data_IF_675858610124
#
_entry.id   IF_675858610124
#
_cell.length_a   1.000
_cell.length_b   1.000
_cell.length_c   1.000
_cell.angle_alpha   90.00
_cell.angle_beta   90.00
_cell.angle_gamma   90.00
#
_symmetry.space_group_name_H-M   'P 1'
#
loop_
_entity.id
_entity.type
_entity.pdbx_description
1 polymer ?
#
# COMPACT_ATOMS: atom_id res chain seq x y z
N UNK A 1 1.91 -16.81 2.46
CA UNK A 1 2.63 -17.65 1.79
C UNK A 1 2.51 -17.36 0.25
N UNK A 2 1.67 -16.68 0.11
CA UNK A 2 1.59 -16.44 -1.41
C UNK A 2 2.40 -15.18 -2.00
N UNK A 3 1.86 -14.16 -0.97
CA UNK A 3 3.39 -13.41 -0.89
C UNK A 3 4.22 -12.92 -0.60
N UNK A 4 4.42 -13.58 0.45
CA UNK A 4 5.88 -13.92 0.62
C UNK A 4 7.14 -15.08 -0.33
N UNK A 5 6.69 -15.34 -1.19
CA UNK A 5 6.80 -16.36 -2.55
C UNK A 5 7.02 -15.17 -3.35
N UNK A 6 6.73 -14.40 -3.90
CA UNK A 6 6.69 -13.76 -4.66
C UNK A 6 7.28 -12.61 -4.71
N UNK A 7 7.57 -11.84 -3.06
CA UNK A 7 8.81 -11.03 -2.94
C UNK A 7 9.77 -11.59 -2.90
N UNK A 8 10.20 -13.00 -2.51
CA UNK A 8 11.59 -13.86 -2.77
C UNK A 8 11.74 -13.63 -3.98
N UNK A 9 10.97 -13.91 -4.74
CA UNK A 9 11.45 -13.98 -6.21
C UNK A 9 11.60 -12.87 -6.96
N UNK A 10 11.57 -11.37 -6.43
CA UNK A 10 12.03 -10.00 -6.81
C UNK A 10 10.60 -9.80 -7.56
N UNK A 11 9.26 -9.92 -7.29
CA UNK A 11 8.12 -9.58 -7.52
C UNK A 11 7.33 -8.66 -6.49
N UNK A 12 6.49 -7.61 -6.62
CA UNK A 12 5.23 -7.58 -5.55
C UNK A 12 4.10 -6.90 -6.62
N UNK A 13 2.62 -7.00 -5.98
CA UNK A 13 1.87 -7.32 -7.00
C UNK A 13 0.99 -6.03 -7.11
N UNK A 14 1.07 -5.03 -6.40
CA UNK A 14 0.40 -3.65 -6.35
C UNK A 14 -0.56 -3.20 -6.45
N UNK A 15 -1.71 -4.84 -6.81
CA UNK A 15 -3.04 -4.24 -7.00
C UNK A 15 -3.42 -5.49 -5.83
N UNK A 16 -3.11 -5.54 -4.40
CA UNK A 16 -3.80 -6.43 -3.54
C UNK A 16 -5.21 -6.06 -2.72
N UNK A 17 -6.51 -6.71 -2.81
CA UNK A 17 -8.01 -6.59 -3.03
C UNK A 17 -8.27 -7.63 -3.34
N UNK A 18 -9.80 -7.53 -2.11
CA UNK A 18 -10.40 -9.17 -1.84
C UNK A 18 -11.08 -9.54 -3.15
N UNK A 19 -11.22 -8.95 -4.53
CA UNK A 19 -11.59 -9.28 -5.87
C UNK A 19 -10.62 -10.01 -6.38
N UNK A 20 -9.17 -9.60 -5.94
CA UNK A 20 -7.96 -10.37 -6.47
C UNK A 20 -7.66 -11.65 -5.53
N UNK A 21 -8.24 -12.12 -4.21
CA UNK A 21 -8.15 -12.88 -3.82
C UNK A 21 -9.21 -14.03 -4.14
N UNK A 22 -8.95 -15.26 -4.67
CA UNK A 22 -9.73 -16.47 -5.08
C UNK A 22 -9.57 -16.82 -4.22
N UNK A 23 -10.76 -17.77 -3.97
CA UNK A 23 -11.04 -18.90 -2.61
C UNK A 23 -11.64 -20.11 -3.25
N UNK A 24 -11.43 -21.52 -3.19
CA UNK A 24 -11.94 -22.77 -3.70
C UNK A 24 -11.49 -23.90 -2.03
N UNK A 25 -13.26 -23.77 -1.53
CA UNK A 25 -12.70 -24.61 -0.36
C UNK A 25 -11.53 -23.90 0.39
N UNK A 26 -10.43 -24.77 1.01
CA UNK A 26 -9.61 -23.90 1.86
C UNK A 26 -8.22 -23.33 1.16
N UNK A 27 -8.25 -23.66 -0.17
CA UNK A 27 -7.65 -22.58 -0.92
C UNK A 27 -7.37 -21.04 -1.26
N UNK A 28 -6.50 -20.69 -0.69
CA UNK A 28 -6.48 -18.90 -1.43
C UNK A 28 -5.43 -18.91 -2.15
N UNK A 29 -5.99 -18.17 -3.25
CA UNK A 29 -5.19 -17.69 -4.84
C UNK A 29 -5.09 -16.63 -4.60
N UNK A 30 -4.18 -16.04 -5.12
CA UNK A 30 -3.87 -14.42 -5.77
C UNK A 30 -4.10 -14.30 -6.97
N UNK A 31 -4.80 -13.82 -7.68
CA UNK A 31 -4.81 -13.34 -9.00
C UNK A 31 -5.12 -11.82 -9.92
N UNK A 32 -4.77 -11.63 -10.92
CA UNK A 32 -4.62 -10.17 -11.36
C UNK A 32 -3.23 -9.43 -11.38
N UNK A 33 -2.36 -10.73 -12.25
CA UNK A 33 -1.10 -9.55 -12.25
C UNK A 33 -0.55 -8.79 -13.40
N UNK A 34 -1.38 -8.20 -13.36
CA UNK A 34 -1.77 -6.84 -14.52
C UNK A 34 -0.60 -5.83 -14.40
N UNK A 35 -0.75 -5.44 -12.98
CA UNK A 35 -0.15 -4.01 -12.51
C UNK A 35 1.40 -5.19 -12.09
N UNK A 36 1.45 -6.37 -11.74
CA UNK A 36 2.87 -6.75 -11.10
C UNK A 36 4.00 -6.05 -11.67
N UNK A 37 4.82 -6.16 -11.04
CA UNK A 37 6.67 -5.71 -11.26
C UNK A 37 7.44 -6.04 -10.33
N UNK A 38 8.58 -6.33 -11.11
CA UNK A 38 9.37 -6.53 -10.53
C UNK A 38 10.39 -5.65 -9.78
N UNK A 39 11.21 -5.70 -8.55
CA UNK A 39 11.59 -4.85 -7.35
C UNK A 39 12.46 -3.89 -7.86
N UNK A 40 13.54 -4.04 -8.87
CA UNK A 40 14.30 -3.84 -9.57
C UNK A 40 14.42 -2.94 -10.50
N UNK A 41 12.93 -2.64 -11.36
CA UNK A 41 12.74 -2.12 -12.21
C UNK A 41 12.37 -0.56 -11.41
N UNK A 42 13.35 0.47 -12.73
CA UNK A 42 13.16 2.08 -12.30
C UNK A 42 11.35 2.37 -12.77
N UNK A 43 11.27 3.44 -11.93
CA UNK A 43 10.50 4.32 -12.26
C UNK A 43 10.04 4.83 -13.61
N UNK A 44 9.21 5.10 -14.59
CA UNK A 44 7.87 5.63 -13.71
C UNK A 44 6.80 4.47 -13.88
N UNK A 45 6.31 4.54 -13.03
CA UNK A 45 4.73 3.44 -12.66
C UNK A 45 3.64 4.01 -13.34
N UNK A 46 3.04 3.05 -13.93
CA UNK A 46 1.68 3.19 -14.29
C UNK A 46 0.56 3.83 -13.41
N UNK A 47 -0.17 5.47 -13.83
CA UNK A 47 -1.48 5.45 -13.08
C UNK A 47 -2.19 4.36 -12.78
N UNK A 48 -2.29 4.59 -11.33
CA UNK A 48 -3.41 3.51 -10.59
C UNK A 48 -5.00 3.86 -10.66
N UNK A 49 -5.63 3.07 -11.88
CA UNK A 49 -6.77 3.53 -11.92
C UNK A 49 -8.09 2.68 -11.31
N UNK A 50 -7.46 1.98 -10.45
CA UNK A 50 -8.29 1.10 -9.31
C UNK A 50 -8.69 1.47 -7.81
N UNK A 51 -9.51 0.69 -7.42
CA UNK A 51 -9.64 1.52 -6.01
C UNK A 51 -8.80 1.21 -5.07
N UNK A 52 -8.79 2.74 -4.03
CA UNK A 52 -7.76 3.21 -3.69
C UNK A 52 -7.56 2.86 -2.26
N UNK A 53 -8.90 2.12 -1.49
CA UNK A 53 -8.86 2.11 0.08
C UNK A 53 -7.94 0.88 0.15
N UNK A 54 -7.36 0.24 -0.62
CA UNK A 54 -5.97 -0.76 0.23
C UNK A 54 -4.65 -0.08 -0.46
N UNK A 55 -4.39 0.98 -0.80
CA UNK A 55 -3.23 1.46 -1.28
C UNK A 55 -2.84 1.81 0.04
N UNK A 56 -1.32 2.41 0.07
CA UNK A 56 -0.26 2.05 0.56
C UNK A 56 -0.20 3.76 0.65
N UNK A 57 0.14 4.56 1.89
CA UNK A 57 0.15 5.89 2.20
C UNK A 57 0.86 6.34 1.42
N UNK A 58 2.46 6.07 1.13
CA UNK A 58 3.28 5.76 0.07
C UNK A 58 3.33 6.23 -1.10
N UNK A 59 2.11 5.48 -1.48
CA UNK A 59 1.84 5.05 -2.81
C UNK A 59 0.72 6.23 -3.06
N UNK A 60 -0.55 6.66 -1.93
CA UNK A 60 -1.16 7.91 -2.41
C UNK A 60 -0.38 9.33 -2.52
N UNK A 61 0.29 9.40 -2.01
CA UNK A 61 1.68 10.50 -1.82
C UNK A 61 2.43 10.70 -2.92
N UNK A 62 2.46 9.35 -3.72
CA UNK A 62 2.92 9.64 -4.96
C UNK A 62 4.84 9.60 -4.71
N UNK A 63 5.12 8.61 -3.62
CA UNK A 63 6.45 8.44 -3.40
C UNK A 63 7.34 8.12 -4.72
N UNK A 64 8.58 8.38 -4.98
CA UNK A 64 9.39 8.23 -5.90
C UNK A 64 10.07 6.97 -5.76
N UNK A 65 10.18 6.36 -4.42
CA UNK A 65 9.84 4.86 -4.59
C UNK A 65 9.50 4.14 -3.33
N UNK A 66 9.19 3.18 -3.91
CA UNK A 66 8.27 2.25 -2.96
C UNK A 66 8.13 0.75 -3.50
N UNK A 67 8.13 -0.35 -2.93
CA UNK A 67 8.24 -1.55 -2.68
C UNK A 67 7.63 -2.90 -2.70
N UNK A 68 8.01 -3.75 -2.14
CA UNK A 68 7.28 -4.98 -1.26
C UNK A 68 6.10 -4.65 -0.42
N UNK A 69 6.65 -3.96 0.39
CA UNK A 69 5.54 -3.35 1.71
C UNK A 69 4.77 -2.82 1.61
N UNK A 70 3.90 -2.03 0.02
CA UNK A 70 2.90 -2.02 -0.07
C UNK A 70 1.83 -2.95 0.05
N UNK A 71 2.13 -4.42 -0.73
CA UNK A 71 1.26 -5.93 -0.46
C UNK A 71 1.12 -5.93 0.90
N UNK A 72 2.28 -5.67 1.80
CA UNK A 72 1.40 -6.24 3.19
C UNK A 72 0.96 -5.11 3.95
N UNK A 73 1.03 -3.95 3.79
CA UNK A 73 -0.50 -2.78 3.89
C UNK A 73 -1.65 -3.28 3.44
N UNK A 74 -1.71 -3.35 2.00
CA UNK A 74 -3.12 -3.76 1.36
C UNK A 74 -3.71 -5.00 2.42
N UNK A 75 -3.00 -6.62 2.57
CA UNK A 75 -2.84 -7.52 3.53
C UNK A 75 -3.84 -6.82 4.31
N UNK A 76 -2.51 -6.00 5.09
CA UNK A 76 -3.82 -5.12 6.61
C UNK A 76 -4.72 -5.08 6.55
N UNK A 77 -4.84 -4.27 5.77
CA UNK A 77 -6.34 -3.41 5.25
C UNK A 77 -7.33 -4.53 4.97
N UNK A 78 -7.09 -5.56 4.02
CA UNK A 78 -7.85 -6.70 4.12
C UNK A 78 -8.46 -7.25 5.17
N UNK A 79 -7.02 -7.76 5.81
CA UNK A 79 -7.66 -8.56 7.17
C UNK A 79 -8.58 -8.07 8.02
N UNK A 80 -7.86 -6.59 8.13
CA UNK A 80 -8.99 -5.49 9.06
C UNK A 80 -10.63 -5.72 8.78
N UNK A 81 -10.70 -5.76 6.84
CA UNK A 81 -11.81 -5.56 6.68
C UNK A 81 -12.70 -7.06 6.89
N UNK A 82 -11.69 -8.30 6.45
CA UNK A 82 -12.73 -9.46 6.98
C UNK A 82 -13.14 -9.76 8.30
N UNK A 83 -12.53 -8.81 9.12
CA UNK A 83 -13.07 -8.89 10.87
C UNK A 83 -14.44 -7.71 11.24
N UNK A 84 -14.31 -6.66 10.49
CA UNK A 84 -15.14 -5.96 10.58
C UNK A 84 -16.22 -5.90 9.64
N UNK A 85 -16.52 -6.73 8.48
CA UNK A 85 -17.45 -6.68 7.67
C UNK A 85 -17.14 -5.47 6.70
N UNK A 86 -16.40 -4.40 6.66
CA UNK A 86 -16.28 -3.46 6.44
C UNK A 86 -15.27 -2.42 6.03
N UNK A 87 -14.89 -2.09 4.55
CA UNK A 87 -13.37 -1.70 4.27
C UNK A 87 -13.40 -0.83 5.31
N UNK A 88 -11.77 -0.43 5.67
CA UNK A 88 -10.99 -0.13 6.62
C UNK A 88 -10.92 1.54 6.61
N UNK A 89 -10.35 1.56 4.86
CA UNK A 89 -10.62 2.84 4.70
C UNK A 89 -11.11 3.34 3.13
N UNK A 90 -12.45 3.70 3.40
CA UNK A 90 -13.62 3.59 2.23
C UNK A 90 -13.23 5.42 1.96
N UNK A 91 -11.99 5.62 1.08
CA UNK A 91 -11.60 6.90 0.70
C UNK A 91 -12.47 7.35 -0.69
N UNK A 92 -13.09 8.97 -0.81
CA UNK A 92 -13.88 8.95 -1.81
C UNK A 92 -12.64 9.63 -2.99
N UNK A 93 -11.76 10.28 -2.62
CA UNK A 93 -10.67 10.37 -3.22
C UNK A 93 -9.19 10.27 -2.48
N UNK A 94 -8.42 10.84 -3.44
CA UNK A 94 -6.58 10.72 -2.51
C UNK A 94 -6.74 10.86 -1.18
N UNK A 95 -7.16 12.17 -1.51
CA UNK A 95 -7.06 13.09 0.14
C UNK A 95 -7.60 12.57 1.05
N UNK A 96 -8.90 12.57 0.52
CA UNK A 96 -9.79 11.49 1.90
C UNK A 96 -9.62 10.56 2.43
N UNK A 97 -8.61 9.18 1.28
CA UNK A 97 -7.95 8.34 1.82
C UNK A 97 -6.83 8.51 2.19
N UNK A 98 -5.92 9.40 2.62
CA UNK A 98 -5.07 9.88 3.25
C UNK A 98 -5.85 10.50 4.51
N UNK A 99 -6.59 11.04 4.98
CA UNK A 99 -7.85 11.49 6.12
C UNK A 99 -8.15 10.28 6.77
N UNK A 100 -8.53 9.00 6.27
CA UNK A 100 -8.96 8.07 6.83
C UNK A 100 -8.17 7.66 7.47
N UNK A 101 -6.84 7.30 6.77
CA UNK A 101 -5.80 6.61 7.49
C UNK A 101 -4.98 7.05 8.53
N UNK A 102 -4.79 9.00 8.43
CA UNK A 102 -4.53 9.39 9.42
C UNK A 102 -5.66 9.81 10.61
N UNK A 103 -6.61 9.51 10.43
CA UNK A 103 -7.75 9.17 11.62
C UNK A 103 -7.88 8.02 12.28
N UNK A 104 -7.39 7.08 11.62
CA UNK A 104 -7.46 5.67 12.78
C UNK A 104 -6.08 5.47 13.05
N UNK A 105 -4.82 5.89 12.30
CA UNK A 105 -3.61 5.20 12.37
C UNK A 105 -2.70 6.41 13.32
N UNK A 106 -3.45 7.92 13.50
CA UNK A 106 -2.84 8.83 13.71
C UNK A 106 -2.07 9.61 12.89
N UNK A 107 -1.20 10.75 12.92
CA UNK A 107 -0.62 11.32 12.22
C UNK A 107 1.34 10.93 12.26
N UNK A 108 1.51 10.37 11.27
CA UNK A 108 3.31 10.37 10.71
C UNK A 108 3.92 11.23 11.44
N UNK A 109 4.65 10.99 12.56
CA UNK A 109 5.51 11.43 13.06
C UNK A 109 7.12 11.12 12.32
N UNK A 110 7.92 11.88 12.72
CA UNK A 110 9.45 11.82 12.16
C UNK A 110 10.12 10.53 13.01
N UNK A 111 9.46 10.13 14.09
CA UNK A 111 10.13 8.83 14.85
C UNK A 111 9.09 7.33 14.20
N UNK A 112 7.92 8.05 13.56
CA UNK A 112 6.81 6.54 12.95
C UNK A 112 7.61 7.01 11.40
N UNK A 113 7.69 7.82 10.49
CA UNK A 113 7.60 7.62 9.51
C UNK A 113 8.71 8.76 8.97
N UNK A 114 10.10 7.75 9.32
CA UNK A 114 11.25 8.93 8.98
C UNK A 114 11.52 9.33 7.58
N UNK A 115 10.97 8.56 6.58
CA UNK A 115 10.90 8.94 5.00
C UNK A 115 10.21 10.41 4.41
N UNK A 116 9.07 11.12 5.42
CA UNK A 116 8.04 11.55 5.13
C UNK A 116 7.80 12.87 5.88
N UNK A 117 8.65 12.70 7.33
CA UNK A 117 8.83 13.95 8.29
C UNK A 117 9.45 15.06 7.57
N UNK A 118 8.78 16.12 7.72
CA UNK A 118 9.24 17.32 6.90
C UNK A 118 10.54 17.44 6.87
N UNK A 119 11.49 17.96 5.74
CA UNK A 119 12.83 18.17 5.73
C UNK A 119 13.13 19.07 7.15
N UNK A 120 14.48 18.75 7.88
CA UNK A 120 15.03 19.31 8.75
C UNK A 120 14.80 21.08 8.48
N UNK A 121 14.46 21.44 9.07
CA UNK A 121 14.87 23.49 8.68
C UNK A 121 16.13 23.86 8.44
N UNK A 122 16.60 24.21 7.20
CA UNK A 122 17.96 24.81 7.14
C UNK A 122 18.74 25.11 7.98
N UNK A 123 19.54 24.68 9.02
CA UNK A 123 20.66 25.52 9.55
C UNK A 123 20.70 26.07 9.53
N UNK A 124 20.98 27.28 9.79
CA UNK A 124 21.59 28.58 9.23
C UNK A 124 23.17 28.18 9.64
N UNK A 125 23.97 27.95 9.18
CA UNK A 125 24.98 28.00 8.83
C UNK A 125 25.68 29.55 8.13
N UNK A 126 26.10 30.29 9.17
CA UNK A 126 26.26 31.62 8.96
C UNK A 126 27.51 32.05 7.44
#
# INVERSE_FOLDING_TARGET
>A
QATYYMHKHGFFHRDMKPENMLVSGNTLKIADFGLAREIRSKPPYTDYVSTRWYRAPEVLLRAPHYSAPIDMWAIGTIIAELFTLRPLFPGTSESDEIYKIVAILGTPSANTWKQGGAPPPPTRSW
#
